data_IF_785871075198
#
_entry.id   IF_785871075198
#
_cell.length_a   1.000
_cell.length_b   1.000
_cell.length_c   1.000
_cell.angle_alpha   90.00
_cell.angle_beta   90.00
_cell.angle_gamma   90.00
#
_symmetry.space_group_name_H-M   'P 1'
#
loop_
_entity.id
_entity.type
_entity.pdbx_description
1 polymer ?
#
# COMPACT_ATOMS: atom_id res chain seq x y z
N UNK A 1 -34.83 -13.66 -8.16
CA UNK A 1 -33.37 -13.95 -7.68
C UNK A 1 -32.73 -14.40 -9.04
N UNK A 2 -31.53 -13.24 -9.72
CA UNK A 2 -30.41 -13.65 -10.71
C UNK A 2 -29.33 -12.75 -10.06
N UNK A 3 -28.05 -13.81 -10.14
CA UNK A 3 -26.54 -13.52 -9.09
C UNK A 3 -26.05 -12.29 -9.69
N UNK A 4 -25.42 -11.29 -8.77
CA UNK A 4 -24.95 -10.09 -8.85
C UNK A 4 -23.45 -10.67 -9.45
N UNK A 5 -23.33 -10.10 -10.45
CA UNK A 5 -22.25 -9.91 -10.84
C UNK A 5 -21.27 -8.83 -10.04
N UNK A 6 -20.41 -10.11 -9.39
CA UNK A 6 -19.07 -9.81 -8.55
C UNK A 6 -18.26 -8.89 -9.07
N UNK A 7 -18.17 -7.70 -9.45
CA UNK A 7 -17.46 -6.65 -9.53
C UNK A 7 -15.85 -7.13 -9.51
N UNK A 8 -15.05 -7.91 -9.81
CA UNK A 8 -13.63 -8.13 -9.37
C UNK A 8 -12.79 -6.60 -9.82
N UNK A 9 -12.58 -5.88 -8.67
CA UNK A 9 -12.13 -4.96 -8.88
C UNK A 9 -10.64 -4.80 -9.66
N UNK A 10 -10.53 -3.76 -10.70
CA UNK A 10 -9.47 -3.90 -11.81
C UNK A 10 -8.22 -4.26 -11.39
N UNK A 11 -7.48 -3.98 -10.23
CA UNK A 11 -6.47 -4.61 -9.95
C UNK A 11 -6.32 -6.10 -9.50
N UNK A 12 -7.33 -6.72 -9.14
CA UNK A 12 -7.22 -8.43 -9.88
C UNK A 12 -6.85 -8.68 -10.80
N UNK A 13 -7.76 -8.32 -11.94
CA UNK A 13 -7.13 -8.49 -13.32
C UNK A 13 -5.96 -8.08 -13.81
N UNK A 14 -5.28 -6.58 -13.43
CA UNK A 14 -4.09 -6.28 -13.42
C UNK A 14 -2.53 -7.44 -13.28
N UNK A 15 -2.88 -7.72 -12.36
CA UNK A 15 -2.05 -9.02 -11.01
C UNK A 15 -2.27 -10.03 -12.27
N UNK A 16 -3.81 -10.61 -12.57
CA UNK A 16 -3.45 -11.90 -13.03
C UNK A 16 -2.37 -11.92 -14.96
N UNK A 17 -2.52 -10.67 -15.13
CA UNK A 17 -1.62 -10.50 -16.68
C UNK A 17 -0.87 -10.29 -16.71
N UNK A 18 0.06 -10.56 -15.44
CA UNK A 18 1.41 -10.59 -15.01
C UNK A 18 1.60 -9.39 -15.29
N UNK A 19 1.24 -8.24 -15.66
CA UNK A 19 1.78 -6.97 -15.64
C UNK A 19 2.48 -6.64 -17.11
N UNK A 20 2.11 -7.42 -18.29
CA UNK A 20 2.81 -7.74 -19.13
C UNK A 20 2.85 -6.37 -20.06
N UNK A 21 1.74 -5.40 -19.69
CA UNK A 21 1.40 -4.22 -19.88
C UNK A 21 2.21 -2.99 -19.58
N UNK A 22 2.69 -3.14 -18.45
CA UNK A 22 3.18 -2.09 -17.63
C UNK A 22 5.35 -2.17 -18.45
N UNK A 23 5.75 -3.56 -18.46
CA UNK A 23 6.93 -3.69 -19.00
C UNK A 23 7.24 -2.75 -20.20
N UNK A 24 6.15 -2.42 -21.73
CA UNK A 24 6.49 -1.81 -22.11
C UNK A 24 5.88 0.14 -22.44
N UNK A 25 5.57 0.24 -21.07
CA UNK A 25 5.24 1.38 -20.60
C UNK A 25 5.75 2.40 -20.19
N UNK A 26 6.79 3.11 -20.96
CA UNK A 26 7.68 4.87 -20.54
C UNK A 26 6.54 5.51 -19.28
N UNK A 27 5.38 5.42 -19.32
CA UNK A 27 4.43 6.28 -18.37
C UNK A 27 4.33 5.55 -16.94
N UNK A 28 4.88 4.39 -16.93
CA UNK A 28 4.82 3.68 -15.46
C UNK A 28 6.52 4.02 -14.90
N UNK A 29 7.38 3.53 -16.00
CA UNK A 29 9.21 3.72 -15.39
C UNK A 29 9.03 5.04 -14.76
N UNK A 30 8.57 6.31 -15.86
CA UNK A 30 8.01 7.54 -15.41
C UNK A 30 7.78 7.99 -14.17
N UNK A 31 6.81 6.63 -13.42
CA UNK A 31 5.75 7.41 -12.05
C UNK A 31 6.72 6.70 -11.01
N UNK A 32 6.91 5.62 -11.30
CA UNK A 32 7.57 4.43 -10.02
C UNK A 32 8.89 5.21 -9.68
N UNK A 33 10.06 5.74 -10.62
CA UNK A 33 11.51 6.09 -10.70
C UNK A 33 10.99 7.35 -8.88
N UNK A 34 10.25 8.21 -9.57
CA UNK A 34 10.74 9.18 -8.37
C UNK A 34 10.09 9.11 -7.21
N UNK A 35 9.12 7.97 -7.11
CA UNK A 35 8.55 8.02 -5.92
C UNK A 35 9.32 6.97 -5.04
N UNK A 36 10.23 6.03 -5.25
CA UNK A 36 11.25 5.67 -5.02
C UNK A 36 12.68 6.35 -5.04
N UNK A 37 12.72 7.45 -5.89
CA UNK A 37 14.15 8.38 -4.93
C UNK A 37 13.72 9.33 -4.54
N UNK A 38 12.33 9.73 -3.91
CA UNK A 38 12.20 10.64 -2.98
C UNK A 38 12.24 9.72 -1.60
N UNK A 39 11.79 8.45 -1.93
CA UNK A 39 11.60 7.51 -0.67
C UNK A 39 13.00 7.40 -0.20
N UNK A 40 14.22 6.85 -1.04
CA UNK A 40 15.01 7.28 -0.57
C UNK A 40 15.53 8.29 -0.20
N UNK A 41 15.74 9.20 -0.65
CA UNK A 41 16.01 10.41 0.22
C UNK A 41 15.28 10.61 1.31
N UNK A 42 14.51 10.53 1.61
CA UNK A 42 13.72 10.37 2.72
C UNK A 42 14.38 9.34 4.43
N UNK A 43 14.93 8.41 3.79
CA UNK A 43 15.12 7.26 4.26
C UNK A 43 17.03 7.52 4.76
N UNK A 44 17.62 8.06 3.47
CA UNK A 44 18.83 8.64 4.13
C UNK A 44 19.03 9.35 4.09
N UNK A 45 18.34 10.67 4.75
CA UNK A 45 18.09 11.89 5.89
C UNK A 45 17.79 11.19 6.94
N UNK A 46 16.99 10.46 7.84
CA UNK A 46 16.64 10.00 8.96
C UNK A 46 17.45 8.88 9.51
N UNK A 47 18.23 8.28 8.67
CA UNK A 47 19.69 7.48 8.78
C UNK A 47 20.78 8.47 9.20
N UNK A 48 20.64 9.66 8.53
CA UNK A 48 21.66 10.15 9.21
C UNK A 48 21.93 11.03 10.68
N UNK A 49 20.38 10.99 10.35
CA UNK A 49 19.71 12.43 12.00
C UNK A 49 19.95 11.06 12.88
N UNK A 50 19.55 9.75 12.82
CA UNK A 50 19.96 8.76 13.65
C UNK A 50 18.12 8.20 14.01
N UNK A 51 17.94 9.24 13.15
CA UNK A 51 15.64 9.20 13.56
C UNK A 51 15.03 7.67 12.62
N UNK A 52 16.17 6.94 11.69
CA UNK A 52 15.60 5.50 11.35
C UNK A 52 17.07 4.76 11.87
N UNK A 53 16.50 3.40 11.43
CA UNK A 53 17.13 2.22 10.88
C UNK A 53 18.02 2.25 9.94
N UNK A 54 19.38 1.80 9.99
CA UNK A 54 20.02 2.06 8.70
C UNK A 54 19.02 0.42 7.82
N UNK A 55 19.93 0.55 6.27
CA UNK A 55 19.54 -0.54 5.64
C UNK A 55 18.52 -0.63 5.03
N UNK A 56 17.24 0.22 5.21
CA UNK A 56 16.00 0.51 4.94
C UNK A 56 16.12 0.38 3.33
N UNK A 57 15.31 -0.90 2.54
CA UNK A 57 15.36 -0.76 0.87
C UNK A 57 13.99 -0.08 0.64
N UNK A 58 13.78 0.86 0.07
CA UNK A 58 12.76 1.85 0.12
C UNK A 58 11.57 0.98 -1.05
N UNK A 59 11.88 0.39 -2.09
CA UNK A 59 11.12 -0.57 -2.73
C UNK A 59 10.36 -1.32 -1.53
N UNK A 60 10.69 -2.22 -0.84
CA UNK A 60 10.01 -3.62 0.50
C UNK A 60 9.44 -2.10 1.22
N UNK A 61 9.98 -1.37 1.46
CA UNK A 61 9.22 -0.61 2.33
C UNK A 61 7.84 -0.11 1.37
N UNK A 62 8.04 0.03 0.52
CA UNK A 62 6.57 0.90 -0.23
C UNK A 62 6.23 -0.19 -0.95
N UNK A 63 6.16 -1.30 -1.41
CA UNK A 63 5.13 -2.41 -1.18
C UNK A 63 4.65 -2.11 0.08
N UNK A 64 5.62 -2.82 1.16
CA UNK A 64 4.58 -3.07 2.60
C UNK A 64 3.31 -1.79 2.67
N UNK A 65 3.93 -0.38 2.43
CA UNK A 65 2.88 0.17 2.61
C UNK A 65 1.62 0.32 2.14
N UNK A 66 1.90 -0.60 0.85
CA UNK A 66 0.49 -0.58 -0.50
C UNK A 66 0.22 -2.15 -0.04
N UNK A 67 0.27 -2.71 0.71
CA UNK A 67 0.12 -4.30 1.07
C UNK A 67 -0.85 -3.85 2.07
N UNK A 68 -0.20 -3.33 3.11
CA UNK A 68 -1.09 -2.32 4.12
C UNK A 68 -2.26 -2.01 3.69
N UNK A 69 -2.21 -1.16 3.12
CA UNK A 69 -3.62 0.22 2.38
C UNK A 69 -4.49 -1.10 1.41
N UNK A 70 -3.71 -1.39 0.39
CA UNK A 70 -4.70 -2.13 -0.85
C UNK A 70 -5.63 -3.02 -0.04
N UNK A 71 -4.91 -4.00 1.01
CA UNK A 71 -5.77 -5.77 1.39
C UNK A 71 -7.05 -5.13 1.89
N UNK A 72 -6.47 -4.00 3.44
CA UNK A 72 -8.15 -3.24 4.07
C UNK A 72 -8.87 -2.70 2.87
N UNK A 73 -8.46 -1.88 2.00
CA UNK A 73 -9.58 -1.23 1.21
C UNK A 73 -9.70 -2.09 -0.05
N UNK A 74 -9.77 -3.00 -0.77
CA UNK A 74 -9.66 -3.91 -1.32
C UNK A 74 -10.93 -5.23 -0.60
N UNK A 75 -11.08 -5.46 0.50
CA UNK A 75 -11.28 -6.42 1.82
C UNK A 75 -12.13 -6.01 2.36
N UNK A 76 -12.38 -4.44 2.38
CA UNK A 76 -13.27 -3.58 3.53
C UNK A 76 -14.62 -4.28 3.77
N UNK A 77 -15.28 -4.80 2.54
CA UNK A 77 -16.78 -5.05 2.41
C UNK A 77 -17.06 -6.67 3.37
N UNK A 78 -15.83 -7.41 2.52
CA UNK A 78 -15.99 -8.66 2.97
C UNK A 78 -15.62 -8.89 5.25
N UNK A 79 -14.47 -7.77 5.25
CA UNK A 79 -14.24 -7.69 6.60
C UNK A 79 -15.17 -7.24 7.63
N UNK A 80 -16.21 -6.28 7.01
CA UNK A 80 -16.87 -5.68 7.64
C UNK A 80 -18.05 -6.70 7.86
N UNK A 81 -18.03 -7.67 7.36
CA UNK A 81 -19.11 -8.71 7.05
C UNK A 81 -18.49 -9.43 8.49
N UNK A 82 -17.75 -10.35 8.05
CA UNK A 82 -16.82 -11.59 8.84
C UNK A 82 -16.41 -10.98 10.68
N UNK A 83 -16.42 -9.48 10.76
CA UNK A 83 -16.19 -9.27 11.68
C UNK A 83 -17.05 -8.30 12.67
N UNK A 84 -18.43 -8.07 11.99
CA UNK A 84 -19.68 -7.27 12.17
C UNK A 84 -19.21 -6.04 12.75
N UNK A 85 -18.46 -5.12 11.87
CA UNK A 85 -17.85 -3.92 11.94
C UNK A 85 -17.84 -3.36 11.05
N UNK A 86 -18.60 -2.14 10.61
CA UNK A 86 -18.17 -0.99 9.39
C UNK A 86 -16.71 -0.88 9.30
N UNK A 87 -15.71 -1.20 8.11
CA UNK A 87 -14.30 -0.93 7.72
C UNK A 87 -14.67 0.15 7.04
N UNK A 88 -15.38 0.65 6.04
CA UNK A 88 -15.37 1.57 5.32
C UNK A 88 -16.23 2.94 5.60
N UNK A 89 -16.57 3.42 6.76
CA UNK A 89 -16.52 4.86 7.42
C UNK A 89 -15.24 5.93 7.52
N UNK A 90 -15.74 7.01 7.14
CA UNK A 90 -14.56 7.85 7.46
C UNK A 90 -13.94 7.83 8.81
N UNK A 91 -14.13 7.17 9.62
CA UNK A 91 -14.30 7.21 11.21
C UNK A 91 -12.72 5.54 10.97
N UNK A 92 -13.03 4.80 10.49
CA UNK A 92 -12.51 3.53 10.08
C UNK A 92 -11.29 3.71 9.42
N UNK A 93 -11.53 4.23 8.40
CA UNK A 93 -10.52 4.76 7.33
C UNK A 93 -9.38 5.84 7.81
N UNK A 94 -9.53 6.14 9.29
CA UNK A 94 -8.86 7.49 9.54
C UNK A 94 -7.81 6.53 10.56
N UNK A 95 -9.04 5.40 11.40
CA UNK A 95 -8.05 5.01 12.36
C UNK A 95 -6.94 3.70 11.39
N UNK A 96 -7.78 3.08 10.49
CA UNK A 96 -6.51 2.46 9.78
C UNK A 96 -5.36 3.20 9.07
N UNK A 97 -5.61 4.44 8.82
CA UNK A 97 -4.32 5.13 8.42
C UNK A 97 -3.85 5.45 9.34
N UNK A 98 -4.18 5.56 10.59
CA UNK A 98 -3.64 6.22 11.89
C UNK A 98 -2.32 4.31 12.26
N UNK A 99 -2.97 3.35 11.77
CA UNK A 99 -2.64 2.40 12.48
C UNK A 99 -1.28 1.92 11.31
N UNK A 100 -1.29 2.20 10.25
CA UNK A 100 -0.52 1.68 9.13
C UNK A 100 0.66 2.74 9.34
N UNK A 101 0.55 4.16 9.90
CA UNK A 101 1.44 4.68 9.93
C UNK A 101 2.47 4.55 11.08
N UNK A 102 1.46 3.95 12.70
CA UNK A 102 2.19 3.46 13.54
C UNK A 102 3.13 2.15 12.91
N UNK A 103 2.19 1.18 12.40
CA UNK A 103 3.42 -0.33 11.75
C UNK A 103 4.83 0.48 11.06
N UNK A 104 4.79 1.10 10.05
CA UNK A 104 5.98 1.88 9.12
C UNK A 104 6.52 2.75 10.06
N UNK A 105 6.57 3.33 10.94
CA UNK A 105 7.10 4.37 11.88
C UNK A 105 7.45 3.12 12.91
N UNK A 106 7.14 2.64 13.26
CA UNK A 106 7.43 1.38 14.29
C UNK A 106 9.01 0.45 13.55
N UNK A 107 8.44 -0.22 12.50
CA UNK A 107 9.28 -0.51 11.81
C UNK A 107 10.78 -0.25 11.49
N UNK A 108 10.70 1.56 11.18
CA UNK A 108 11.86 2.56 11.00
C UNK A 108 12.65 2.80 12.12
N UNK A 109 11.86 2.79 13.45
CA UNK A 109 12.94 3.11 14.76
C UNK A 109 14.34 2.48 14.31
N UNK A 110 15.50 2.98 14.85
CA UNK A 110 16.61 2.81 15.13
C UNK A 110 17.27 1.73 15.79
#
# INVERSE_FOLDING_TARGET
>A
MSPGTLNFSPSCTRNLHRAAYLASSSRVQGLYSPLLDTLRGVLARGEAEGLFRPGVDPLQLYVSMLGLSHFYLANRHTLSTIFGTPLDTEAALAAREAHIIEVVLGYLRP
#
